data_IF_077010029276
#
_entry.id   IF_077010029276
#
_cell.length_a   1.000
_cell.length_b   1.000
_cell.length_c   1.000
_cell.angle_alpha   90.00
_cell.angle_beta   90.00
_cell.angle_gamma   90.00
#
_symmetry.space_group_name_H-M   'P 1'
#
loop_
_entity.id
_entity.type
_entity.pdbx_description
1 polymer ?
#
# COMPACT_ATOMS: atom_id res chain seq x y z
N UNK A 1 -34.04 10.68 -3.83
CA UNK A 1 -32.79 9.72 -3.21
C UNK A 1 -31.87 10.29 -3.84
N UNK A 2 -30.66 10.62 -3.68
CA UNK A 2 -29.34 10.86 -4.15
C UNK A 2 -28.70 8.94 -4.36
N UNK A 3 -28.33 8.68 -5.32
CA UNK A 3 -27.49 7.22 -5.16
C UNK A 3 -26.40 7.55 -4.04
N UNK A 4 -26.25 6.02 -3.15
CA UNK A 4 -25.05 6.14 -2.31
C UNK A 4 -23.69 6.95 -2.78
N UNK A 5 -23.09 7.74 -2.83
CA UNK A 5 -21.61 7.76 -3.50
C UNK A 5 -20.85 6.92 -2.84
N UNK A 6 -20.64 6.11 -4.15
CA UNK A 6 -19.69 4.81 -4.31
C UNK A 6 -18.39 4.89 -3.27
N UNK A 7 -17.31 4.35 -2.69
CA UNK A 7 -16.35 5.03 -1.88
C UNK A 7 -15.25 3.53 -2.34
N UNK A 8 -13.72 4.19 -2.70
CA UNK A 8 -12.71 3.55 -3.15
C UNK A 8 -11.94 3.27 -1.77
N UNK A 9 -11.44 1.57 -2.09
CA UNK A 9 -10.97 1.20 -1.08
C UNK A 9 -9.47 1.11 -1.60
N UNK A 10 -8.13 1.35 -0.89
CA UNK A 10 -6.70 1.87 -1.53
C UNK A 10 -5.86 0.33 -0.51
N UNK A 11 -5.24 -0.89 -1.38
CA UNK A 11 -5.03 -1.43 -0.48
C UNK A 11 -2.92 -1.32 -0.72
N UNK A 12 -2.43 -1.39 0.41
CA UNK A 12 -1.20 -1.99 -0.27
C UNK A 12 -0.75 -3.24 -0.53
N UNK A 13 0.29 -3.58 -1.42
CA UNK A 13 0.65 -5.08 -1.60
C UNK A 13 1.81 -5.47 -0.32
N UNK A 14 2.61 -4.57 -0.07
CA UNK A 14 3.57 -5.17 1.01
C UNK A 14 3.63 -4.94 2.61
N UNK A 15 3.33 -5.84 3.32
CA UNK A 15 2.98 -5.99 5.04
C UNK A 15 1.55 -6.04 4.67
N UNK A 16 0.86 -6.12 3.83
CA UNK A 16 -0.62 -6.15 3.87
C UNK A 16 -1.32 -7.49 3.03
N UNK A 17 -1.10 -7.77 1.90
CA UNK A 17 -1.25 -8.41 0.97
C UNK A 17 -0.07 -9.61 0.96
N UNK A 18 1.31 -9.20 0.89
CA UNK A 18 2.13 -10.07 0.70
C UNK A 18 3.00 -9.87 1.55
N UNK A 19 4.48 -10.46 1.70
CA UNK A 19 5.39 -10.25 2.40
C UNK A 19 6.93 -10.79 1.65
N UNK A 20 8.10 -9.96 1.45
CA UNK A 20 9.08 -10.32 0.95
C UNK A 20 9.35 -11.20 2.07
N UNK A 21 9.94 -12.80 1.69
CA UNK A 21 10.30 -13.88 2.59
C UNK A 21 11.30 -13.45 4.24
N UNK A 22 11.02 -13.94 5.09
CA UNK A 22 11.97 -13.41 6.31
C UNK A 22 12.95 -13.28 6.35
N UNK A 23 13.61 -12.60 7.75
CA UNK A 23 14.81 -12.24 8.01
C UNK A 23 15.86 -13.48 7.51
N UNK A 24 15.88 -14.73 7.44
CA UNK A 24 16.82 -15.24 6.73
C UNK A 24 16.98 -15.81 5.31
N UNK A 25 15.76 -15.53 4.41
CA UNK A 25 15.71 -15.60 3.10
C UNK A 25 17.09 -15.17 2.61
N UNK A 26 17.10 -16.15 1.50
CA UNK A 26 18.13 -15.55 0.54
C UNK A 26 17.69 -14.00 -0.10
N UNK A 27 18.70 -13.21 -0.92
CA UNK A 27 18.10 -11.93 -1.04
C UNK A 27 17.49 -12.29 -1.92
N UNK A 28 16.99 -13.03 -3.09
CA UNK A 28 16.43 -13.79 -3.93
C UNK A 28 14.96 -14.66 -3.69
N UNK A 29 14.70 -14.79 -2.23
CA UNK A 29 13.61 -15.42 -1.89
C UNK A 29 12.52 -14.50 -2.16
N UNK A 30 11.54 -15.43 -2.94
CA UNK A 30 10.32 -14.78 -3.36
C UNK A 30 9.42 -14.51 -2.35
N UNK A 31 8.28 -13.95 -3.16
CA UNK A 31 7.07 -13.58 -2.60
C UNK A 31 6.14 -14.49 -1.57
N UNK A 32 5.79 -14.05 -0.35
CA UNK A 32 5.13 -15.25 0.56
C UNK A 32 3.84 -14.13 0.79
N UNK A 33 2.61 -14.78 -0.03
CA UNK A 33 1.18 -14.72 0.56
C UNK A 33 0.92 -14.22 1.80
N UNK A 34 0.51 -13.22 2.20
CA UNK A 34 -0.13 -13.25 3.64
C UNK A 34 -1.17 -13.72 4.22
N UNK A 35 -2.20 -13.92 3.43
CA UNK A 35 -3.66 -14.44 3.79
C UNK A 35 -3.62 -15.87 2.91
N UNK A 36 -4.39 -16.26 2.88
CA UNK A 36 -4.95 -17.92 2.24
C UNK A 36 -4.76 -17.74 0.52
N UNK A 37 -4.96 -18.60 -0.07
CA UNK A 37 -5.40 -18.60 -1.87
C UNK A 37 -6.58 -18.30 -2.27
N UNK A 38 -7.30 -18.23 -1.20
CA UNK A 38 -8.70 -16.89 -1.25
C UNK A 38 -8.75 -16.13 -1.71
N UNK A 39 -7.29 -15.24 -1.13
CA UNK A 39 -7.23 -13.77 -1.03
C UNK A 39 -7.99 -13.04 -2.03
N UNK A 40 -7.81 -13.26 -3.67
CA UNK A 40 -8.36 -13.06 -4.66
C UNK A 40 -9.86 -13.41 -4.86
N UNK A 41 -10.96 -14.10 -4.14
CA UNK A 41 -12.12 -14.18 -4.12
C UNK A 41 -12.63 -13.47 -2.78
N UNK A 42 -12.05 -13.52 -2.17
CA UNK A 42 -12.57 -12.70 -0.88
C UNK A 42 -12.22 -11.05 -1.27
N UNK A 43 -11.28 -10.65 -1.94
CA UNK A 43 -11.67 -9.29 -2.44
C UNK A 43 -12.79 -9.24 -3.62
N UNK A 44 -13.20 -10.03 -4.14
CA UNK A 44 -14.49 -9.86 -5.09
C UNK A 44 -15.50 -10.02 -4.80
N UNK A 45 -15.76 -10.95 -3.54
CA UNK A 45 -16.91 -10.98 -3.46
C UNK A 45 -17.53 -9.81 -2.27
N UNK A 46 -16.49 -8.70 -1.88
CA UNK A 46 -16.55 -7.72 -0.56
C UNK A 46 -17.58 -6.71 -1.43
N UNK A 47 -17.68 -6.69 -2.87
CA UNK A 47 -18.07 -5.76 -3.71
C UNK A 47 -17.54 -4.35 -3.38
N UNK A 48 -16.12 -4.37 -3.02
CA UNK A 48 -15.44 -3.21 -2.99
C UNK A 48 -15.15 -2.70 -4.11
N UNK A 49 -15.16 -1.59 -4.25
CA UNK A 49 -13.97 -0.63 -5.85
C UNK A 49 -12.92 -0.68 -5.09
N UNK A 50 -11.44 -1.31 -5.13
CA UNK A 50 -10.26 -1.70 -5.26
C UNK A 50 -9.46 -0.87 -5.94
N UNK A 51 -9.02 -0.55 -5.62
CA UNK A 51 -7.37 0.22 -5.90
C UNK A 51 -6.12 -0.08 -5.29
N UNK A 52 -5.21 -0.40 -6.05
CA UNK A 52 -3.85 -1.04 -5.53
C UNK A 52 -2.93 0.25 -5.15
N UNK A 53 -2.22 0.43 -4.27
CA UNK A 53 -1.04 1.43 -3.96
C UNK A 53 0.13 1.00 -3.12
N UNK A 54 0.96 1.62 -4.17
CA UNK A 54 2.32 0.44 -3.59
C UNK A 54 3.63 1.11 -4.43
N UNK A 55 4.78 0.82 -3.76
CA UNK A 55 6.00 1.62 -4.06
C UNK A 55 6.51 0.76 -4.56
N UNK A 56 6.06 -0.48 -5.27
CA UNK A 56 6.83 -1.38 -6.01
C UNK A 56 6.60 -1.12 -7.37
N UNK A 57 7.52 -1.18 -8.29
CA UNK A 57 7.15 -0.79 -9.82
C UNK A 57 5.75 -1.46 -10.18
N UNK A 58 5.05 -1.35 -11.59
CA UNK A 58 3.72 -1.37 -12.48
C UNK A 58 3.81 -3.02 -12.72
N UNK A 59 4.94 -3.20 -13.15
CA UNK A 59 4.52 -4.93 -13.77
C UNK A 59 5.11 -5.59 -12.69
N UNK A 60 6.14 -4.98 -11.12
CA UNK A 60 5.90 -6.01 -10.89
C UNK A 60 4.81 -5.91 -9.57
N UNK A 61 4.03 -5.18 -9.03
CA UNK A 61 2.42 -5.09 -8.55
C UNK A 61 1.47 -6.35 -9.52
N UNK A 62 1.44 -5.70 -10.75
CA UNK A 62 0.82 -6.86 -11.85
C UNK A 62 1.47 -8.27 -11.22
N UNK A 63 2.30 -8.38 -11.31
CA UNK A 63 2.50 -9.84 -10.85
C UNK A 63 2.31 -10.45 -9.62
N UNK A 64 2.89 -9.52 -8.47
CA UNK A 64 2.35 -9.73 -7.79
C UNK A 64 0.27 -10.32 -7.46
N UNK A 65 -0.41 -9.60 -8.11
CA UNK A 65 -1.68 -9.96 -8.08
C UNK A 65 -2.21 -10.73 -8.79
N UNK A 66 -1.44 -11.46 -9.90
CA UNK A 66 -1.13 -12.59 -10.40
C UNK A 66 -1.29 -13.54 -10.00
N UNK A 67 -0.14 -13.99 -8.79
CA UNK A 67 0.17 -14.76 -7.96
C UNK A 67 -0.42 -14.76 -7.04
N UNK A 68 -1.18 -14.02 -6.52
CA UNK A 68 -2.63 -14.05 -5.42
C UNK A 68 -4.08 -14.48 -6.37
N UNK A 69 -4.00 -14.87 -7.26
CA UNK A 69 -4.90 -14.70 -8.34
C UNK A 69 -6.15 -13.74 -7.98
N UNK A 70 -5.45 -12.98 -8.25
CA UNK A 70 -6.44 -11.75 -8.01
C UNK A 70 -6.90 -11.04 -9.71
N UNK A 71 -7.61 -10.97 -10.28
CA UNK A 71 -8.40 -10.71 -11.27
C UNK A 71 -7.71 -9.03 -11.58
N UNK A 72 -7.15 -9.18 -12.27
CA UNK A 72 -6.68 -7.58 -13.09
C UNK A 72 -8.16 -6.81 -12.75
N UNK A 73 -9.27 -7.71 -13.56
CA UNK A 73 -10.51 -6.49 -14.12
C UNK A 73 -11.20 -6.27 -13.23
N UNK A 74 -11.16 -6.81 -11.80
CA UNK A 74 -12.16 -6.57 -10.48
C UNK A 74 -11.22 -5.36 -10.03
N UNK A 75 -9.86 -5.01 -10.26
CA UNK A 75 -9.08 -3.78 -9.29
C UNK A 75 -9.25 -2.69 -10.87
N UNK A 76 -9.50 -1.83 -9.85
CA UNK A 76 -10.37 -0.39 -10.68
C UNK A 76 -8.53 0.63 -10.99
N UNK A 77 -7.54 0.33 -10.34
CA UNK A 77 -6.77 0.49 -10.69
C UNK A 77 -5.08 0.33 -9.78
N UNK A 78 -3.97 0.14 -10.61
CA UNK A 78 -2.93 -0.05 -9.74
C UNK A 78 -1.79 1.35 -9.81
N UNK A 79 -1.66 2.64 -8.75
CA UNK A 79 -1.34 3.36 -8.37
C UNK A 79 0.17 2.55 -7.83
N UNK A 80 1.31 2.28 -8.87
CA UNK A 80 2.66 1.95 -8.21
C UNK A 80 3.28 3.33 -7.92
N UNK A 81 4.61 3.17 -8.01
CA UNK A 81 5.62 4.10 -7.62
C UNK A 81 6.00 5.27 -8.87
N UNK A 82 5.93 4.56 -10.02
CA UNK A 82 5.74 5.46 -11.35
C UNK A 82 4.39 6.19 -11.43
N UNK A 83 3.15 5.93 -11.29
CA UNK A 83 2.11 6.79 -11.43
C UNK A 83 2.34 7.40 -9.94
N UNK A 84 2.45 7.48 -8.46
CA UNK A 84 3.18 8.30 -7.94
C UNK A 84 4.12 9.38 -7.75
N UNK A 85 4.80 9.08 -8.89
CA UNK A 85 5.84 10.11 -9.61
C UNK A 85 5.15 11.34 -10.85
N UNK A 86 4.96 10.83 -11.42
CA UNK A 86 4.28 11.19 -12.23
C UNK A 86 3.15 12.28 -12.25
N UNK A 87 2.05 12.04 -10.83
CA UNK A 87 1.72 12.71 -10.04
C UNK A 87 2.18 13.63 -9.53
N UNK A 88 3.45 13.68 -8.85
CA UNK A 88 3.95 14.36 -8.23
C UNK A 88 4.68 15.44 -8.97
N UNK A 89 5.19 14.52 -10.20
CA UNK A 89 5.41 16.18 -11.24
C UNK A 89 3.76 16.86 -11.74
N UNK A 90 2.80 16.18 -11.73
CA UNK A 90 1.52 16.77 -13.05
C UNK A 90 1.43 17.73 -11.64
N UNK A 91 1.19 17.78 -10.54
CA UNK A 91 0.85 18.58 -9.01
C UNK A 91 2.08 19.05 -8.44
N UNK A 92 2.61 20.15 -9.68
CA UNK A 92 4.15 20.42 -8.94
C UNK A 92 4.37 19.66 -7.52
N UNK A 93 4.53 18.93 -7.15
CA UNK A 93 5.01 18.24 -5.75
C UNK A 93 6.36 17.64 -6.03
N UNK A 94 7.15 18.06 -6.40
CA UNK A 94 7.90 17.79 -6.79
C UNK A 94 9.25 17.99 -5.51
N UNK A 95 9.30 19.04 -5.06
CA UNK A 95 10.22 19.52 -4.36
C UNK A 95 9.61 18.78 -3.35
N UNK A 96 8.37 18.58 -3.10
CA UNK A 96 8.44 17.28 -1.51
C UNK A 96 8.87 16.31 -1.33
N UNK A 97 9.19 15.95 -2.93
CA UNK A 97 9.21 14.56 -3.37
C UNK A 97 10.99 14.42 -3.22
N UNK A 98 11.57 15.29 -3.36
CA UNK A 98 12.81 15.47 -3.06
C UNK A 98 13.43 15.47 -1.56
N UNK A 99 12.74 15.94 -0.93
CA UNK A 99 12.89 16.07 0.72
C UNK A 99 12.17 15.65 1.21
N UNK A 100 11.11 14.68 1.09
CA UNK A 100 10.33 14.19 2.06
C UNK A 100 10.13 12.45 1.72
N UNK A 101 10.53 12.08 0.20
CA UNK A 101 10.31 10.85 -0.09
C UNK A 101 9.08 10.73 -1.35
N UNK A 102 9.19 9.91 -1.79
CA UNK A 102 7.74 9.32 -2.96
C UNK A 102 6.96 8.72 -1.52
N UNK A 103 5.47 9.92 -1.45
CA UNK A 103 4.74 9.86 -0.48
C UNK A 103 3.74 8.90 -1.01
N UNK A 104 3.17 8.65 -0.31
CA UNK A 104 1.65 7.35 -1.19
C UNK A 104 0.75 8.40 -0.91
N UNK A 105 0.42 9.66 -0.36
CA UNK A 105 -0.54 10.48 -0.30
C UNK A 105 -0.37 11.79 -1.41
N UNK A 106 0.69 11.23 -2.33
CA UNK A 106 0.94 12.66 -3.78
C UNK A 106 -0.38 11.75 -4.40
N UNK A 107 -0.97 10.74 -4.46
CA UNK A 107 -1.80 10.35 -5.50
C UNK A 107 -3.33 11.00 -5.53
N UNK A 108 -3.92 11.60 -4.31
CA UNK A 108 -5.02 11.71 -4.17
C UNK A 108 -5.56 12.88 -4.84
N UNK A 109 -4.63 13.75 -5.81
CA UNK A 109 -5.41 14.59 -6.69
C UNK A 109 -5.50 13.48 -7.53
N UNK A 110 -4.80 13.11 -8.13
CA UNK A 110 -4.88 11.91 -9.41
C UNK A 110 -6.42 11.10 -8.91
N UNK A 111 -6.20 10.48 -8.19
CA UNK A 111 -7.55 9.30 -8.40
C UNK A 111 -8.96 10.45 -8.04
N UNK A 112 -9.18 11.46 -7.54
CA UNK A 112 -9.82 12.41 -7.55
C UNK A 112 -10.32 12.85 -9.30
N UNK A 113 -8.89 13.36 -10.50
CA UNK A 113 -9.40 13.49 -11.45
C UNK A 113 -9.67 12.46 -12.30
N UNK A 114 -9.41 11.26 -11.90
CA UNK A 114 -9.36 9.63 -13.05
C UNK A 114 -10.57 9.39 -12.44
N UNK A 115 -11.09 9.58 -11.30
CA UNK A 115 -12.21 7.97 -10.41
C UNK A 115 -13.19 8.73 -9.69
N UNK A 116 -13.13 10.15 -9.80
CA UNK A 116 -14.10 10.88 -8.98
C UNK A 116 -14.21 11.14 -7.46
N UNK A 117 -13.44 10.38 -6.68
CA UNK A 117 -13.57 10.15 -5.87
C UNK A 117 -12.52 11.48 -4.59
N UNK A 118 -13.13 12.04 -3.80
CA UNK A 118 -12.22 12.80 -2.70
C UNK A 118 -12.08 12.00 -1.59
N UNK A 119 -10.70 12.50 -0.98
CA UNK A 119 -10.14 11.85 0.26
C UNK A 119 -11.31 11.50 1.27
N UNK A 120 -12.49 11.73 1.41
CA UNK A 120 -13.27 11.31 2.44
C UNK A 120 -13.97 10.44 2.19
N UNK A 121 -14.22 9.97 0.74
CA UNK A 121 -14.49 9.08 -0.23
C UNK A 121 -13.94 7.59 0.11
N UNK A 122 -12.45 7.96 0.23
CA UNK A 122 -11.57 7.11 0.74
C UNK A 122 -11.18 5.94 1.50
N UNK A 123 -10.96 4.91 1.56
CA UNK A 123 -10.54 3.99 2.94
C UNK A 123 -9.15 3.52 2.19
N UNK A 124 -7.93 3.56 3.22
CA UNK A 124 -6.90 2.79 3.18
C UNK A 124 -6.25 1.89 3.84
N UNK A 125 -5.64 0.23 3.46
CA UNK A 125 -4.75 -0.47 4.24
C UNK A 125 -3.81 -0.59 4.18
N UNK A 126 -2.70 -0.29 5.33
CA UNK A 126 -1.32 -0.29 4.69
C UNK A 126 -0.81 -0.38 6.05
N UNK A 127 0.39 -1.33 6.21
CA UNK A 127 0.84 -1.43 7.41
C UNK A 127 1.69 -0.72 8.10
N UNK A 128 2.09 0.33 7.67
CA UNK A 128 2.88 2.03 7.69
C UNK A 128 1.92 2.60 8.25
N UNK A 129 1.69 3.01 10.08
CA UNK A 129 1.66 4.19 10.54
C UNK A 129 1.76 5.49 10.53
N UNK A 130 2.89 5.20 9.32
CA UNK A 130 3.70 7.33 9.22
C UNK A 130 2.71 7.31 7.48
N UNK A 131 2.59 5.90 6.88
CA UNK A 131 1.55 6.56 5.51
C UNK A 131 0.28 6.72 5.91
N UNK A 132 -0.35 6.09 7.30
CA UNK A 132 -1.83 6.24 7.39
C UNK A 132 -2.01 7.41 8.04
N UNK A 133 -1.29 7.97 8.93
CA UNK A 133 -0.94 9.14 9.42
C UNK A 133 -1.77 10.46 8.91
N UNK A 134 -0.26 10.36 7.55
CA UNK A 134 -0.43 11.20 6.01
C UNK A 134 -1.64 11.54 5.50
N UNK A 135 -2.16 10.26 5.32
CA UNK A 135 -3.33 9.89 4.44
C UNK A 135 -4.93 10.70 5.48
N UNK A 136 -4.57 10.33 6.73
CA UNK A 136 -5.52 10.88 7.54
C UNK A 136 -5.56 12.70 7.23
N UNK A 137 -4.28 13.15 7.66
CA UNK A 137 -4.09 14.34 7.65
C UNK A 137 -4.37 15.60 6.26
N UNK A 138 -4.12 14.18 5.33
CA UNK A 138 -5.04 14.83 3.71
C UNK A 138 -6.41 14.24 3.77
N UNK A 139 -6.86 14.32 5.28
CA UNK A 139 -8.74 13.81 4.53
C UNK A 139 -9.23 12.37 4.21
N UNK A 140 -7.92 11.94 4.26
CA UNK A 140 -9.03 10.33 3.81
C UNK A 140 -9.72 9.80 5.31
N UNK A 141 -10.87 9.41 4.23
CA UNK A 141 -11.60 8.90 5.33
C UNK A 141 -12.01 8.16 6.36
N UNK A 142 -11.14 6.66 6.03
CA UNK A 142 -10.78 5.66 6.76
C UNK A 142 -9.07 5.21 6.04
N UNK A 143 -8.42 5.30 7.49
CA UNK A 143 -7.46 4.07 7.64
C UNK A 143 -7.06 3.25 8.46
N UNK A 144 -6.36 2.12 8.05
CA UNK A 144 -6.94 0.78 8.32
C UNK A 144 -5.73 -0.03 8.31
N UNK A 145 -4.95 0.21 10.05
CA UNK A 145 -3.29 -0.38 10.40
C UNK A 145 -3.60 -1.59 10.46
N UNK A 146 -2.44 -2.30 9.20
CA UNK A 146 -2.30 -3.82 8.83
C UNK A 146 -1.37 -4.18 9.70
N UNK A 147 -1.27 -4.95 11.30
CA UNK A 147 -0.54 -5.42 12.04
C UNK A 147 0.62 -6.13 10.73
N UNK A 148 1.56 -6.08 10.85
CA UNK A 148 3.00 -6.71 10.22
C UNK A 148 3.85 -6.75 11.09
N UNK A 149 4.30 -8.25 11.36
CA UNK A 149 5.78 -8.27 12.01
C UNK A 149 5.85 -10.06 12.38
N UNK A 150 7.28 -10.17 12.18
CA UNK A 150 7.76 -11.32 11.86
C UNK A 150 8.34 -11.55 13.27
N UNK A 151 8.36 -12.73 14.14
CA UNK A 151 9.06 -13.26 15.28
C UNK A 151 9.46 -14.29 15.36
N UNK A 152 10.63 -14.24 16.11
CA UNK A 152 11.34 -15.74 16.23
C UNK A 152 11.18 -15.71 17.72
N UNK A 153 10.31 -16.87 17.91
CA UNK A 153 10.18 -17.45 19.24
C UNK A 153 10.83 -19.14 19.77
N UNK A 154 11.44 -19.43 19.88
CA UNK A 154 11.94 -20.66 20.22
C UNK A 154 11.99 -21.33 19.36
N UNK A 155 12.76 -20.71 18.48
CA UNK A 155 13.01 -21.57 16.72
C UNK A 155 12.58 -21.46 15.62
N UNK A 156 10.91 -20.81 16.66
CA UNK A 156 9.86 -21.04 14.92
C UNK A 156 9.55 -19.47 14.88
N UNK A 157 9.86 -19.33 13.32
CA UNK A 157 9.26 -17.84 12.73
C UNK A 157 8.08 -17.63 13.07
N UNK A 158 7.02 -16.60 13.27
CA UNK A 158 5.70 -16.68 13.47
C UNK A 158 5.43 -15.00 12.76
N UNK A 159 4.45 -15.48 11.68
CA UNK A 159 4.09 -14.11 11.31
C UNK A 159 2.62 -13.84 11.86
N UNK A 160 3.05 -12.34 12.07
CA UNK A 160 1.77 -11.92 12.78
C UNK A 160 1.68 -11.05 11.72
N UNK A 161 0.08 -10.74 11.13
CA UNK A 161 -1.14 -10.50 10.14
C UNK A 161 -1.77 -10.09 10.66
N UNK A 162 -3.28 -9.63 9.81
CA UNK A 162 -4.68 -9.25 10.04
C UNK A 162 -5.18 -10.72 9.36
N UNK A 163 -7.01 -10.75 9.52
CA UNK A 163 -7.87 -10.94 8.68
C UNK A 163 -8.05 -10.01 7.91
N UNK A 164 -7.69 -10.03 6.10
CA UNK A 164 -8.43 -9.38 5.44
C UNK A 164 -10.24 -9.53 4.83
N UNK A 165 -10.85 -10.59 5.67
CA UNK A 165 -12.69 -10.42 5.76
C UNK A 165 -12.78 -9.45 6.52
N UNK A 166 -12.21 -9.63 8.03
CA UNK A 166 -12.57 -8.80 8.87
C UNK A 166 -12.27 -7.21 8.35
N UNK A 167 -11.18 -6.48 7.88
CA UNK A 167 -10.59 -5.64 7.62
C UNK A 167 -11.91 -5.11 6.01
N UNK A 168 -12.37 -5.64 5.27
CA UNK A 168 -13.66 -5.55 4.26
C UNK A 168 -14.68 -5.21 4.94
N UNK A 169 -15.13 -6.32 6.26
CA UNK A 169 -16.14 -5.83 6.62
C UNK A 169 -16.08 -4.45 7.13
N UNK A 170 -14.98 -3.99 7.93
CA UNK A 170 -15.24 -2.78 8.47
C UNK A 170 -15.57 -1.69 6.94
N UNK A 171 -14.30 -1.59 6.27
CA UNK A 171 -14.63 -1.25 5.09
C UNK A 171 -16.04 -1.00 4.40
N UNK A 172 -16.76 -2.06 4.62
CA UNK A 172 -18.57 -2.16 3.97
C UNK A 172 -18.99 -1.49 5.01
N UNK A 173 -18.73 -1.52 6.43
CA UNK A 173 -19.32 -1.00 7.25
C UNK A 173 -19.35 0.46 6.81
N UNK A 174 -18.31 1.24 7.26
CA UNK A 174 -17.79 2.12 7.01
C UNK A 174 -18.28 3.33 5.23
N UNK A 175 -18.43 2.11 4.66
CA UNK A 175 -19.03 2.62 3.18
C UNK A 175 -20.26 3.11 3.28
N UNK A 176 -21.21 2.32 4.31
CA UNK A 176 -22.71 2.53 4.09
C UNK A 176 -23.04 4.03 5.49
N UNK A 177 -22.26 3.81 5.90
CA UNK A 177 -22.13 5.49 7.13
C UNK A 177 -22.09 6.92 6.18
N UNK A 178 -22.95 7.36 5.83
CA UNK A 178 -23.44 8.95 5.04
C UNK A 178 -23.01 9.43 6.17
N UNK A 179 -22.99 9.32 7.31
CA UNK A 179 -22.74 10.37 8.72
C UNK A 179 -21.66 10.94 9.20
N UNK A 180 -20.85 10.11 8.53
CA UNK A 180 -19.38 10.41 9.19
C UNK A 180 -18.71 11.13 7.83
N UNK A 181 -18.33 12.11 8.57
CA UNK A 181 -17.70 13.47 8.40
C UNK A 181 -15.92 13.34 8.79
N UNK A 182 -15.97 12.85 9.90
CA UNK A 182 -14.66 12.80 10.65
C UNK A 182 -13.67 11.54 9.77
N UNK A 183 -12.33 11.76 9.53
CA UNK A 183 -11.49 10.30 9.43
C UNK A 183 -11.31 9.65 10.52
N UNK A 184 -11.80 8.29 10.21
CA UNK A 184 -11.60 7.10 11.46
C UNK A 184 -10.09 6.34 10.98
N UNK A 185 -9.74 5.91 11.99
CA UNK A 185 -8.34 5.57 12.08
C UNK A 185 -8.97 3.91 12.89
N UNK A 186 -8.38 2.95 12.33
CA UNK A 186 -8.65 1.62 13.45
C UNK A 186 -7.32 1.01 13.06
N UNK A 187 -7.12 0.22 13.90
CA UNK A 187 -6.00 -0.56 14.13
C UNK A 187 -6.60 -2.14 13.74
N UNK A 188 -6.62 -3.02 13.04
CA UNK A 188 -7.04 -4.59 12.78
C UNK A 188 -6.43 -5.28 13.60
N UNK A 189 -7.01 -5.96 14.18
CA UNK A 189 -6.66 -6.84 15.31
C UNK A 189 -5.24 -7.82 14.95
N UNK A 190 -4.61 -8.35 15.51
CA UNK A 190 -3.59 -9.22 14.93
C UNK A 190 -3.86 -10.82 14.86
N UNK A 191 -3.49 -11.21 13.53
CA UNK A 191 -3.67 -12.65 13.82
C UNK A 191 -2.20 -13.53 13.39
N UNK A 192 -2.21 -14.51 14.29
CA UNK A 192 -0.58 -15.58 13.92
C UNK A 192 -0.93 -16.07 13.54
N UNK A 193 -0.06 -16.51 12.12
CA UNK A 193 0.09 -17.74 11.10
C UNK A 193 1.35 -18.56 11.57
N UNK A 194 0.87 -19.89 12.01
CA UNK A 194 1.75 -20.73 12.46
C UNK A 194 2.03 -21.50 10.99
N UNK A 195 3.55 -21.52 10.64
CA UNK A 195 3.56 -23.07 9.44
C UNK A 195 3.01 -22.27 8.23
N UNK A 196 3.75 -20.72 7.91
CA UNK A 196 3.56 -20.62 6.79
C UNK A 196 4.25 -21.64 6.39
N UNK A 197 3.97 -22.00 5.72
CA UNK A 197 4.24 -23.77 4.02
C UNK A 197 4.76 -21.94 3.19
N UNK A 198 5.57 -21.33 3.05
CA UNK A 198 6.40 -20.42 2.45
C UNK A 198 5.83 -21.45 1.36
N UNK A 199 4.89 -20.91 0.41
CA UNK A 199 4.69 -21.41 -0.99
C UNK A 199 5.92 -21.62 -1.49
N UNK A 200 6.29 -22.75 -2.01
CA UNK A 200 7.57 -23.03 -2.73
C UNK A 200 7.74 -22.60 -3.90
N UNK A 201 8.76 -21.65 -3.86
CA UNK A 201 8.99 -21.19 -5.16
C UNK A 201 8.26 -20.66 -6.40
N UNK A 202 7.56 -19.35 -5.61
CA UNK A 202 6.85 -18.40 -6.89
C UNK A 202 8.14 -17.14 -6.96
N UNK A 203 8.67 -17.56 -7.79
CA UNK A 203 9.58 -16.39 -7.81
C UNK A 203 9.58 -15.38 -8.57
N UNK A 204 9.01 -14.30 -7.94
CA UNK A 204 8.73 -12.80 -8.58
C UNK A 204 10.22 -12.87 -8.64
N UNK A 205 11.12 -12.93 -9.90
CA UNK A 205 12.67 -12.33 -10.02
C UNK A 205 12.43 -11.01 -10.23
N UNK A 206 12.90 -10.01 -8.90
CA UNK A 206 13.11 -8.84 -9.18
C UNK A 206 13.58 -8.03 -10.88
N UNK A 207 12.61 -7.69 -11.80
CA UNK A 207 13.23 -7.68 -13.01
C UNK A 207 14.35 -6.77 -12.73
N UNK A 208 15.43 -7.32 -13.45
CA UNK A 208 16.70 -6.45 -13.28
C UNK A 208 16.98 -5.40 -14.34
N UNK A 209 16.08 -4.28 -13.39
CA UNK A 209 16.95 -2.95 -13.90
C UNK A 209 17.84 -2.75 -14.68
N UNK A 210 16.74 -1.52 -15.66
CA UNK A 210 16.77 0.09 -16.34
C UNK A 210 15.73 0.73 -16.64
N UNK A 211 14.79 0.81 -15.67
CA UNK A 211 13.99 1.77 -16.18
C UNK A 211 14.29 3.09 -15.55
N UNK A 212 14.28 3.91 -16.27
CA UNK A 212 14.49 5.40 -16.28
C UNK A 212 13.60 5.75 -14.63
N UNK A 213 12.72 4.86 -14.13
CA UNK A 213 12.37 5.29 -12.71
C UNK A 213 13.11 4.70 -12.16
N UNK A 214 14.24 3.41 -12.06
CA UNK A 214 14.54 3.58 -10.86
C UNK A 214 15.69 3.86 -10.98
N UNK A 215 16.60 4.61 -12.11
CA UNK A 215 17.84 5.38 -11.78
C UNK A 215 17.20 6.88 -11.51
N UNK A 216 16.32 7.53 -11.35
CA UNK A 216 15.75 8.79 -11.06
C UNK A 216 15.10 8.41 -9.47
N UNK A 217 14.51 7.32 -9.15
CA UNK A 217 15.30 7.31 -7.41
C UNK A 217 16.05 6.90 -7.14
N UNK A 218 17.36 6.37 -7.45
CA UNK A 218 18.47 6.23 -7.33
C UNK A 218 19.33 7.41 -7.17
N UNK A 219 18.56 8.23 -8.12
CA UNK A 219 19.12 9.98 -7.94
C UNK A 219 18.55 11.25 -6.89
N UNK A 220 17.18 10.71 -6.66
CA UNK A 220 16.34 11.44 -5.80
C UNK A 220 16.94 10.90 -3.89
N UNK A 221 17.57 9.57 -4.08
CA UNK A 221 18.23 8.93 -2.65
C UNK A 221 19.13 9.53 -2.52
N UNK A 222 20.15 9.60 -3.50
CA UNK A 222 21.77 9.90 -3.36
C UNK A 222 21.82 11.77 -3.25
N UNK A 223 20.72 12.39 -4.04
CA UNK A 223 20.48 13.85 -3.09
C UNK A 223 20.39 14.24 -2.46
N UNK A 224 18.92 13.37 -1.61
CA UNK A 224 18.22 13.65 -0.52
C UNK A 224 19.82 13.21 0.17
N UNK A 225 20.56 12.46 0.77
CA UNK A 225 21.59 11.82 1.53
C UNK A 225 22.12 13.02 1.28
N UNK A 226 22.34 13.68 0.28
CA UNK A 226 23.56 14.84 0.02
C UNK A 226 23.14 15.81 1.15
N UNK A 227 21.55 16.56 0.53
CA UNK A 227 20.87 17.37 1.34
C UNK A 227 21.02 16.74 2.54
N UNK A 228 20.83 16.03 3.59
CA UNK A 228 20.68 15.71 4.52
C UNK A 228 21.62 15.40 5.29
N UNK A 229 22.94 15.77 4.58
CA UNK A 229 24.13 15.32 5.33
C UNK A 229 24.59 16.85 5.24
N UNK A 230 24.59 17.83 4.47
CA UNK A 230 25.41 19.08 4.08
C UNK A 230 24.25 20.37 4.32
N UNK A 231 22.88 20.35 4.49
CA UNK A 231 22.02 21.53 4.72
C UNK A 231 21.71 21.63 6.53
N UNK A 232 21.39 22.78 6.76
CA UNK A 232 21.60 23.24 8.04
C UNK A 232 20.28 22.23 8.90
N UNK A 233 20.01 22.12 9.97
CA UNK A 233 19.09 21.88 10.21
C UNK A 233 17.88 22.78 10.61
N UNK A 234 18.24 24.17 10.05
CA UNK A 234 17.14 24.58 10.24
C UNK A 234 16.18 25.34 8.75
N UNK A 235 16.83 24.48 7.63
CA UNK A 235 15.43 24.06 6.64
C UNK A 235 14.64 22.87 6.96
N UNK A 236 14.78 22.06 7.91
CA UNK A 236 13.69 21.13 8.04
C UNK A 236 12.25 21.19 8.74
N UNK A 237 11.97 22.38 8.88
CA UNK A 237 10.41 23.07 9.46
C UNK A 237 9.43 23.87 8.45
N UNK A 238 9.66 22.95 7.01
CA UNK A 238 8.61 23.64 6.00
C UNK A 238 7.73 22.16 5.18
#
# INVERSE_FOLDING_TARGET
MLKPKKKLLLIDLDGVLVTSSGPNAPIDAGLSPLHGMDTGDCLINSGATIAVLTHRHKTEAEQILKLLKIDLTNIVRCYAAQELWDCAIKYKQTSQTLLKGLRKSLILPLIKDELGYGPEDIAVIDDRMEILSEMSNKGVGLTLLAPFRTTNSNGNVHLITFDLLEALQVFEKWSKDMSSQTTQHINLKERVVLNNTLLSHSTVIALNRWDYFALTRKIARTLRRYISQYMPTTFRSW
#
